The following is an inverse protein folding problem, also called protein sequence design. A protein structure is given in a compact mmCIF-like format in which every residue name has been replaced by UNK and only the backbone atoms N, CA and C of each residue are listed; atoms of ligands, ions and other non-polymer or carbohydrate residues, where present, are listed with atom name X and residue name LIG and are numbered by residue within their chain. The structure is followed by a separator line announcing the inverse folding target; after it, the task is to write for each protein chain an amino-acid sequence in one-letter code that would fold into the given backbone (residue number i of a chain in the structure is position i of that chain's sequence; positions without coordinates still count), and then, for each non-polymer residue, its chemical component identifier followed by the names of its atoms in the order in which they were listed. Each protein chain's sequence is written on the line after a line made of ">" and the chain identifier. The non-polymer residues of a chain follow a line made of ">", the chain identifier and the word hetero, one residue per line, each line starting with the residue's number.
data_IF_159658849573
#
_entry.id   IF_159658849573
#
_cell.length_a   1.000
_cell.length_b   1.000
_cell.length_c   1.000
_cell.angle_alpha   90.00
_cell.angle_beta   90.00
_cell.angle_gamma   90.00
#
_symmetry.space_group_name_H-M   'P 1'
#
loop_
_entity.id
_entity.type
_entity.pdbx_description
1 polymer ?
#
# COMPACT_ATOMS: atom_id res chain seq x y z
N UNK A 1 -22.34 -10.91 -21.82
CA UNK A 1 -23.24 -10.03 -21.57
C UNK A 1 -23.36 -8.84 -23.15
N UNK A 2 -24.60 -8.89 -23.65
CA UNK A 2 -25.05 -7.66 -25.08
C UNK A 2 -24.98 -6.21 -24.08
N UNK A 3 -24.17 -5.44 -24.44
CA UNK A 3 -24.89 -4.07 -24.22
C UNK A 3 -24.46 -3.64 -25.53
N UNK A 4 -25.65 -2.16 -26.11
CA UNK A 4 -25.72 -2.00 -27.56
C UNK A 4 -25.30 -2.52 -28.46
N UNK A 5 -25.82 -3.81 -29.03
CA UNK A 5 -25.02 -5.01 -30.27
C UNK A 5 -24.06 -5.35 -29.98
N UNK A 6 -22.89 -5.27 -29.22
CA UNK A 6 -21.48 -5.44 -29.17
C UNK A 6 -21.45 -6.71 -27.91
N UNK A 7 -20.76 -7.62 -28.21
CA UNK A 7 -20.56 -8.79 -27.48
C UNK A 7 -19.51 -8.74 -26.76
N UNK A 8 -19.62 -8.45 -25.14
CA UNK A 8 -18.37 -7.94 -24.57
C UNK A 8 -17.89 -9.32 -23.83
N UNK A 9 -16.52 -9.62 -24.12
CA UNK A 9 -16.04 -10.68 -23.65
C UNK A 9 -15.23 -10.74 -22.52
N UNK A 10 -15.88 -11.78 -21.53
CA UNK A 10 -15.82 -10.93 -20.24
C UNK A 10 -13.74 -10.95 -20.24
N UNK A 11 -13.47 -9.96 -19.19
CA UNK A 11 -11.85 -9.65 -19.13
C UNK A 11 -11.50 -9.98 -18.33
N UNK A 12 -10.39 -11.06 -17.91
CA UNK A 12 -9.91 -11.67 -16.31
C UNK A 12 -9.42 -10.55 -15.26
N UNK A 13 -8.67 -9.52 -16.29
CA UNK A 13 -8.45 -8.32 -15.12
C UNK A 13 -9.13 -7.23 -16.11
N UNK A 14 -9.70 -6.18 -14.89
CA UNK A 14 -9.66 -4.71 -15.60
C UNK A 14 -8.95 -3.34 -15.02
N UNK A 15 -8.53 -2.29 -15.61
CA UNK A 15 -7.72 -1.02 -14.58
C UNK A 15 -8.69 -0.51 -14.73
N UNK A 16 -9.21 -0.10 -13.30
CA UNK A 16 -9.86 1.55 -12.81
C UNK A 16 -9.08 2.05 -12.08
N UNK A 17 -9.18 3.30 -11.83
CA UNK A 17 -8.72 4.44 -11.18
C UNK A 17 -7.02 3.83 -10.84
N UNK A 18 -6.12 3.38 -11.61
CA UNK A 18 -5.29 2.74 -11.50
C UNK A 18 -4.80 1.96 -10.83
N UNK A 19 -5.86 1.30 -10.43
CA UNK A 19 -6.07 -0.14 -9.53
C UNK A 19 -6.20 -1.27 -10.67
N UNK A 20 -5.52 -2.63 -10.36
CA UNK A 20 -6.15 -3.87 -11.26
C UNK A 20 -6.72 -4.39 -10.77
N UNK A 21 -7.99 -4.86 -11.23
CA UNK A 21 -9.20 -5.79 -10.43
C UNK A 21 -9.07 -7.33 -11.35
N UNK A 22 -8.57 -8.28 -10.27
CA UNK A 22 -8.80 -9.62 -11.26
C UNK A 22 -10.03 -9.83 -10.70
N UNK A 23 -10.86 -10.75 -11.92
CA UNK A 23 -12.32 -11.31 -11.45
C UNK A 23 -12.78 -12.47 -9.85
N UNK A 24 -11.12 -12.98 -9.01
CA UNK A 24 -11.32 -13.19 -8.04
C UNK A 24 -10.62 -12.74 -6.70
N UNK A 25 -10.33 -11.37 -7.36
CA UNK A 25 -9.96 -10.32 -6.31
C UNK A 25 -8.80 -10.83 -5.87
N UNK A 26 -7.81 -11.46 -6.65
CA UNK A 26 -6.62 -12.48 -6.01
C UNK A 26 -5.65 -11.41 -5.97
N UNK A 27 -5.40 -10.24 -6.45
CA UNK A 27 -4.43 -8.78 -6.77
C UNK A 27 -3.39 -9.45 -6.75
N UNK A 28 -3.16 -10.68 -7.62
CA UNK A 28 -1.71 -11.07 -7.71
C UNK A 28 -1.04 -10.22 -8.88
N UNK A 29 -1.66 -9.56 -9.68
CA UNK A 29 -1.73 -9.25 -11.02
C UNK A 29 -1.46 -7.82 -10.49
N UNK A 30 -1.54 -6.98 -9.89
CA UNK A 30 -2.18 -5.56 -9.28
C UNK A 30 -0.35 -5.79 -8.40
N UNK A 31 -0.23 -6.65 -7.69
CA UNK A 31 0.88 -6.72 -6.69
C UNK A 31 2.39 -6.61 -7.70
N UNK A 32 1.97 -7.28 -9.07
CA UNK A 32 3.39 -7.25 -10.15
C UNK A 32 3.66 -5.92 -10.36
N UNK A 33 2.66 -5.16 -10.28
CA UNK A 33 2.39 -4.01 -10.70
C UNK A 33 2.59 -2.88 -9.69
N UNK A 34 2.50 -3.19 -8.58
CA UNK A 34 3.35 -2.48 -7.27
C UNK A 34 4.42 -2.66 -7.55
N UNK A 35 4.83 -3.73 -7.55
CA UNK A 35 6.18 -4.02 -7.26
C UNK A 35 7.61 -3.33 -9.02
N UNK A 36 6.95 -3.36 -10.01
CA UNK A 36 7.43 -2.62 -10.56
C UNK A 36 7.36 -1.41 -10.78
N UNK A 37 6.58 -1.05 -10.22
CA UNK A 37 6.49 0.95 -10.26
C UNK A 37 7.67 1.00 -8.66
N UNK A 38 7.64 0.08 -7.64
CA UNK A 38 8.46 0.97 -6.92
C UNK A 38 10.03 0.50 -6.72
N UNK A 39 10.20 -0.67 -7.58
CA UNK A 39 11.47 -0.81 -7.32
C UNK A 39 12.57 0.02 -8.26
N UNK A 40 12.22 0.96 -9.64
CA UNK A 40 13.19 2.19 -9.66
C UNK A 40 13.33 3.35 -8.50
N UNK A 41 12.49 3.66 -8.07
CA UNK A 41 12.05 4.50 -6.67
C UNK A 41 13.07 4.38 -5.56
N UNK A 42 12.58 3.09 -5.38
CA UNK A 42 13.73 2.23 -4.42
C UNK A 42 15.24 2.24 -4.60
N UNK A 43 15.61 2.28 -6.11
CA UNK A 43 16.54 2.26 -6.77
C UNK A 43 16.88 4.12 -6.81
N UNK A 44 16.14 4.82 -6.87
CA UNK A 44 16.16 6.45 -6.60
C UNK A 44 16.55 6.74 -5.33
N UNK A 45 15.48 6.07 -4.29
CA UNK A 45 16.07 6.31 -3.02
C UNK A 45 18.11 6.10 -2.23
N UNK A 46 17.93 4.46 -2.99
CA UNK A 46 19.35 3.91 -2.47
C UNK A 46 20.53 5.06 -3.32
N UNK A 47 20.12 5.91 -4.45
CA UNK A 47 21.06 6.43 -4.74
C UNK A 47 20.79 8.07 -4.14
N UNK A 48 20.37 8.58 -3.19
CA UNK A 48 20.14 9.77 -2.52
C UNK A 48 20.42 9.17 -1.56
N UNK A 49 20.64 8.19 -0.75
CA UNK A 49 20.95 7.32 0.45
C UNK A 49 22.28 7.45 0.68
N UNK A 50 22.67 7.42 -0.33
CA UNK A 50 24.40 7.15 -0.93
C UNK A 50 24.81 8.64 -0.90
N UNK A 51 24.21 9.15 -1.92
CA UNK A 51 24.88 10.52 -2.39
C UNK A 51 25.08 11.75 -0.74
N UNK A 52 24.00 11.41 0.04
CA UNK A 52 23.90 12.69 1.16
C UNK A 52 25.14 12.15 1.92
N UNK A 53 25.87 13.03 2.64
CA UNK A 53 27.48 12.62 3.49
C UNK A 53 26.72 12.27 4.71
N UNK A 54 25.67 12.77 5.19
CA UNK A 54 25.66 12.76 6.40
C UNK A 54 24.14 12.49 6.43
N UNK A 55 23.15 11.75 5.50
CA UNK A 55 21.68 11.88 5.50
C UNK A 55 21.31 12.00 7.02
N UNK A 56 20.57 13.11 7.13
CA UNK A 56 19.64 13.42 8.60
C UNK A 56 18.32 11.73 8.55
N UNK A 57 18.14 11.17 9.20
CA UNK A 57 17.35 10.21 9.41
C UNK A 57 16.05 10.67 8.72
N UNK A 58 15.77 11.77 9.74
CA UNK A 58 13.89 12.17 9.38
C UNK A 58 14.28 12.56 8.25
N UNK A 59 14.81 13.02 7.50
CA UNK A 59 14.80 13.20 5.68
C UNK A 59 14.77 12.36 4.71
N UNK A 60 15.60 11.37 5.04
CA UNK A 60 15.84 9.99 4.27
C UNK A 60 14.18 9.91 4.43
N UNK A 61 13.63 9.17 5.65
CA UNK A 61 12.25 8.73 6.09
C UNK A 61 11.25 9.81 5.11
N UNK A 62 10.82 10.90 5.08
CA UNK A 62 10.74 11.52 4.89
C UNK A 62 10.67 11.28 3.22
N UNK A 63 11.65 11.43 2.84
CA UNK A 63 11.93 10.75 0.73
C UNK A 63 11.17 9.48 1.01
N UNK A 64 11.61 8.44 1.51
CA UNK A 64 11.06 7.35 1.69
C UNK A 64 9.16 6.96 1.44
N UNK A 65 8.62 8.24 2.40
CA UNK A 65 7.53 8.49 2.22
C UNK A 65 6.80 8.57 1.50
N UNK A 66 7.52 9.90 1.00
CA UNK A 66 6.71 10.64 -0.48
C UNK A 66 7.02 10.03 -1.61
N UNK A 67 7.84 9.36 -1.63
CA UNK A 67 8.04 7.74 -2.92
C UNK A 67 7.37 7.06 -2.79
N UNK A 68 7.25 6.01 -1.88
CA UNK A 68 7.46 4.18 -1.66
C UNK A 68 6.02 4.18 -0.97
N UNK A 69 6.02 4.71 -0.20
CA UNK A 69 4.26 4.52 0.62
C UNK A 69 3.15 5.23 -0.19
N UNK A 70 3.53 6.50 -1.02
CA UNK A 70 2.62 6.84 -1.58
C UNK A 70 2.47 5.72 -2.51
N UNK A 71 3.17 5.32 -3.12
CA UNK A 71 2.18 4.05 -4.45
C UNK A 71 1.02 2.71 -3.27
N UNK A 72 1.74 2.72 -2.44
CA UNK A 72 1.56 1.47 -1.75
C UNK A 72 0.09 1.83 -1.05
N UNK A 73 0.25 3.05 -0.53
CA UNK A 73 -1.26 3.12 0.29
C UNK A 73 -1.72 4.06 -0.82
N UNK A 74 -2.11 3.81 -2.01
CA UNK A 74 -3.24 5.00 -3.21
C UNK A 74 -4.14 3.58 -3.01
N UNK A 75 -3.69 2.39 -3.12
CA UNK A 75 -4.36 1.03 -3.19
C UNK A 75 -4.07 0.29 -1.70
N UNK A 76 -4.65 1.18 -0.43
CA UNK A 76 -4.74 0.77 0.92
C UNK A 76 -6.28 -0.60 0.62
N UNK A 77 -7.11 0.02 0.34
CA UNK A 77 -8.19 -1.45 0.00
C UNK A 77 -8.27 -2.52 -0.60
N UNK A 78 -6.98 -2.64 -1.53
CA UNK A 78 -6.35 -3.77 -1.98
C UNK A 78 -5.74 -4.71 -0.83
N UNK A 79 -5.02 -3.96 0.18
CA UNK A 79 -4.08 -4.58 1.23
C UNK A 79 -5.00 -4.99 1.90
N UNK A 80 -6.09 -4.45 2.32
CA UNK A 80 -7.27 -4.82 3.48
C UNK A 80 -7.81 -6.32 3.01
N UNK A 81 -8.16 -5.89 1.72
CA UNK A 81 -9.20 -7.25 1.00
C UNK A 81 -8.45 -8.30 0.84
N UNK A 82 -6.91 -8.04 0.60
CA UNK A 82 -6.06 -8.65 -0.43
C UNK A 82 -5.24 -10.17 0.56
N UNK A 83 -5.40 -11.65 0.16
CA UNK A 83 -4.43 -12.83 0.73
C UNK A 83 -3.48 -12.62 1.28
N UNK A 84 -3.06 -12.75 2.72
CA UNK A 84 -2.14 -13.00 3.66
C UNK A 84 -0.45 -13.06 2.79
N UNK A 85 -0.58 -13.63 1.62
CA UNK A 85 0.65 -13.72 0.43
C UNK A 85 0.93 -12.01 0.12
N UNK A 86 -0.44 -11.89 0.15
CA UNK A 86 -0.09 -10.33 -1.27
C UNK A 86 -0.07 -9.55 0.12
N UNK A 87 -0.40 -9.42 0.65
CA UNK A 87 0.06 -8.83 2.21
C UNK A 87 1.51 -8.14 2.36
N UNK A 88 1.75 -9.55 2.67
CA UNK A 88 3.37 -9.90 3.12
C UNK A 88 4.84 -9.77 1.95
N UNK A 89 4.24 -9.96 0.55
CA UNK A 89 4.85 -9.37 -0.14
C UNK A 89 4.98 -7.59 -0.10
N UNK A 90 3.92 -7.11 -0.40
CA UNK A 90 3.87 -5.83 -0.03
C UNK A 90 5.00 -5.20 1.09
N UNK A 91 4.46 -5.85 2.01
CA UNK A 91 5.43 -5.65 3.52
C UNK A 91 6.85 -5.90 3.38
N UNK A 92 7.08 -6.60 2.87
CA UNK A 92 8.84 -6.99 1.98
C UNK A 92 9.17 -5.63 1.20
N UNK A 93 8.39 -5.51 0.44
CA UNK A 93 8.73 -4.31 -0.30
C UNK A 93 8.92 -3.16 0.39
N UNK A 94 7.88 -2.77 1.76
CA UNK A 94 8.30 -1.64 2.33
C UNK A 94 9.63 -1.47 3.53
N UNK A 95 9.62 -3.14 3.68
CA UNK A 95 11.06 -3.30 4.39
C UNK A 95 12.20 -3.42 3.64
N UNK A 96 11.92 -3.52 2.62
CA UNK A 96 13.29 -3.72 2.01
C UNK A 96 13.81 -1.90 1.32
N UNK A 97 12.45 -1.37 1.21
CA UNK A 97 12.71 0.37 0.93
C UNK A 97 13.24 0.92 2.30
N UNK A 98 12.68 0.96 3.27
CA UNK A 98 12.90 1.45 4.66
C UNK A 98 14.68 1.09 5.04
N UNK A 99 14.90 -0.11 4.54
CA UNK A 99 16.39 -0.93 4.67
C UNK A 99 17.56 0.32 3.53
N UNK A 100 16.60 0.36 2.44
CA UNK A 100 17.68 1.30 1.64
C UNK A 100 17.74 2.68 1.63
N UNK A 101 16.90 3.39 2.62
CA UNK A 101 16.92 4.22 2.83
C UNK A 101 17.82 4.52 3.92
N UNK A 102 17.68 4.12 5.17
CA UNK A 102 18.56 3.94 6.26
C UNK A 102 19.69 3.78 6.11
N UNK A 103 20.40 2.93 4.67
CA UNK A 103 21.64 2.46 4.56
C UNK A 103 21.71 1.22 5.45
N UNK A 104 21.31 0.38 6.35
CA UNK A 104 21.07 -0.32 7.01
C UNK A 104 21.44 -1.82 6.23
N UNK A 105 22.42 -2.54 6.63
CA UNK A 105 22.88 -3.70 6.29
C UNK A 105 22.14 -4.92 6.04
N UNK A 106 21.95 -6.02 4.42
CA UNK A 106 20.79 -6.71 4.39
C UNK A 106 20.70 -7.81 6.21
N UNK A 107 22.02 -7.66 6.77
CA UNK A 107 21.88 -8.88 7.96
C UNK A 107 21.39 -8.09 8.69
N UNK A 108 20.60 -6.93 8.94
CA UNK A 108 19.96 -6.17 10.01
C UNK A 108 18.50 -6.55 10.05
N UNK A 109 17.90 -7.43 11.29
CA UNK A 109 16.78 -7.72 11.78
C UNK A 109 15.80 -6.79 11.18
N UNK A 110 14.39 -7.48 10.82
CA UNK A 110 13.08 -6.44 10.63
C UNK A 110 12.94 -5.64 11.97
N UNK A 111 12.68 -5.72 12.67
CA UNK A 111 12.29 -5.43 14.14
C UNK A 111 13.03 -3.99 14.22
N UNK A 112 14.72 -4.38 14.09
CA UNK A 112 15.71 -3.37 14.69
C UNK A 112 15.32 -2.21 13.40
N UNK A 113 14.61 -1.80 12.15
CA UNK A 113 14.63 -1.42 11.09
C UNK A 113 12.99 -0.74 11.60
N UNK A 114 12.20 -1.47 11.80
CA UNK A 114 10.65 -1.04 12.79
C UNK A 114 11.33 0.19 13.89
N UNK A 115 11.95 -0.55 14.95
CA UNK A 115 11.96 0.45 16.21
C UNK A 115 12.67 1.64 15.80
N UNK A 116 14.01 1.66 14.72
CA UNK A 116 14.62 2.70 14.28
C UNK A 116 13.83 3.97 13.28
N UNK A 117 12.84 3.06 12.97
CA UNK A 117 12.22 4.36 11.48
C UNK A 117 10.69 4.70 12.34
N UNK A 118 10.16 3.98 13.22
CA UNK A 118 8.83 4.41 13.57
C UNK A 118 7.93 4.49 12.74
N UNK A 119 8.18 3.57 11.85
CA UNK A 119 7.10 3.61 10.33
C UNK A 119 5.99 2.04 11.44
N UNK A 120 4.76 2.31 10.89
CA UNK A 120 3.78 1.24 11.82
C UNK A 120 4.00 0.28 9.97
N UNK A 121 3.62 -1.18 10.20
CA UNK A 121 2.97 -2.11 9.53
C UNK A 121 2.02 -1.37 8.10
N UNK A 122 2.04 -1.63 7.29
CA UNK A 122 1.53 -1.42 6.42
C UNK A 122 -0.03 -1.73 6.23
N UNK A 123 -0.53 -2.84 6.76
CA UNK A 123 -1.80 -3.42 6.67
C UNK A 123 -2.28 -2.27 7.96
N UNK A 124 -1.66 -2.02 9.09
CA UNK A 124 -2.20 -1.23 10.38
C UNK A 124 -2.03 0.19 10.17
N UNK A 125 -1.28 0.73 9.02
CA UNK A 125 -1.68 1.91 8.59
C UNK A 125 -2.44 1.96 7.54
N UNK A 126 -2.96 0.79 6.83
CA UNK A 126 -3.89 1.12 6.15
C UNK A 126 -5.31 1.05 6.88
N UNK A 127 -5.49 0.39 8.45
CA UNK A 127 -6.55 -0.02 8.74
C UNK A 127 -7.04 2.02 9.48
N UNK A 128 -5.67 2.43 9.65
CA UNK A 128 -6.19 3.54 10.52
C UNK A 128 -6.97 4.57 9.52
N UNK A 129 -5.97 4.51 8.01
CA UNK A 129 -6.99 5.61 7.06
C UNK A 129 -8.21 5.01 6.94
N UNK A 130 -8.52 3.82 6.87
CA UNK A 130 -10.03 3.19 6.86
C UNK A 130 -10.80 3.73 7.77
N UNK A 131 -10.30 3.67 8.80
CA UNK A 131 -11.24 4.11 10.28
C UNK A 131 -11.15 6.14 10.33
N UNK A 132 -10.37 6.59 9.69
CA UNK A 132 -10.30 8.34 9.49
C UNK A 132 -11.28 8.06 8.42
N UNK A 133 -11.02 7.64 7.39
CA UNK A 133 -11.93 8.08 5.84
C UNK A 133 -13.81 7.57 6.62
N UNK A 134 -13.73 6.44 7.23
CA UNK A 134 -15.30 6.26 7.88
C UNK A 134 -15.52 7.45 8.66
N UNK A 135 -14.68 7.82 9.52
CA UNK A 135 -14.89 8.61 10.52
C UNK A 135 -15.39 10.01 10.15
N UNK A 136 -14.73 10.64 8.89
CA UNK A 136 -15.04 11.83 8.13
C UNK A 136 -16.06 11.49 7.03
N UNK A 137 -16.02 10.30 6.63
CA UNK A 137 -17.70 10.05 5.61
C UNK A 137 -19.09 10.10 6.50
N UNK A 138 -19.17 9.26 7.97
CA UNK A 138 -19.66 9.68 9.02
C UNK A 138 -20.53 10.79 9.46
N UNK A 139 -19.41 12.15 9.13
CA UNK A 139 -19.84 12.97 10.05
C UNK A 139 -20.59 13.56 8.66
N UNK A 140 -20.80 13.47 7.61
CA UNK A 140 -21.32 14.35 6.34
C UNK A 140 -22.49 13.65 5.99
N UNK A 141 -22.66 12.57 6.47
CA UNK A 141 -24.12 11.82 5.98
C UNK A 141 -24.77 10.74 6.96
N UNK A 142 -25.92 10.39 5.96
CA UNK A 142 -27.31 9.97 6.97
C UNK A 142 -26.96 8.63 7.94
N UNK A 143 -27.48 8.90 8.89
CA UNK A 143 -27.80 7.59 9.82
C UNK A 143 -27.67 6.04 9.58
N UNK A 144 -28.09 5.61 8.07
CA UNK A 144 -28.47 4.21 7.69
C UNK A 144 -27.12 4.21 6.91
N UNK A 145 -26.14 5.13 6.70
CA UNK A 145 -24.83 4.60 5.22
C UNK A 145 -23.78 4.37 7.03
N UNK A 146 -23.99 5.09 8.39
CA UNK A 146 -22.94 5.00 9.21
C UNK A 146 -22.90 3.60 10.19
N UNK A 147 -24.45 2.56 9.85
CA UNK A 147 -24.31 1.67 10.67
C UNK A 147 -24.01 0.18 9.62
N UNK A 148 -24.18 0.57 8.49
CA UNK A 148 -23.51 -0.47 7.22
C UNK A 148 -21.79 -0.51 6.77
N UNK A 149 -21.49 1.07 7.11
CA UNK A 149 -19.93 1.17 7.21
C UNK A 149 -19.18 0.47 8.64
N UNK A 150 -19.57 0.82 9.53
CA UNK A 150 -19.17 0.56 10.79
C UNK A 150 -19.68 -1.25 11.22
N UNK A 151 -20.65 -1.98 10.46
CA UNK A 151 -20.25 -3.60 10.22
C UNK A 151 -19.08 -4.20 9.61
N UNK A 152 -19.08 -3.03 8.16
CA UNK A 152 -17.88 -3.64 7.12
C UNK A 152 -16.65 -3.36 8.06
N UNK A 153 -16.32 -2.01 9.12
CA UNK A 153 -15.32 -2.15 9.78
C UNK A 153 -15.01 -3.47 11.04
N UNK A 154 -16.25 -4.07 11.72
CA UNK A 154 -15.95 -5.45 12.24
C UNK A 154 -15.70 -5.95 11.81
N UNK A 155 -15.85 -6.66 10.48
CA UNK A 155 -15.85 -7.48 9.63
C UNK A 155 -14.18 -7.84 8.61
N UNK A 156 -13.63 -7.05 9.05
CA UNK A 156 -12.16 -6.67 8.34
C UNK A 156 -11.19 -6.24 9.93
N UNK A 157 -11.51 -7.03 10.97
CA UNK A 157 -10.74 -6.82 11.99
C UNK A 157 -10.19 -8.89 11.97
#
# INVERSE_FOLDING_TARGET
>A
MRVDNTIIKPLDHTRYLGVIIDQRLNWRRHLGHIETKCAPRICLLRYLSRTAYEPNSRTVINIFKSIASTIIIYGYLVLLTAEKNVSNRIQIIQDKALRTALGLSIYTSVDYIRKISNIPKIKDYATTLLKQFIQTATANNDITLKKHLQDILDKIK
#
